data_IF_930697705212
#
_entry.id   IF_930697705212
#
_cell.length_a   1.000
_cell.length_b   1.000
_cell.length_c   1.000
_cell.angle_alpha   90.00
_cell.angle_beta   90.00
_cell.angle_gamma   90.00
#
_symmetry.space_group_name_H-M   'P 1'
#
loop_
_entity.id
_entity.type
_entity.pdbx_description
1 polymer ?
#
# COMPACT_ATOMS: atom_id res chain seq x y z
N UNK A 1 20.77 5.79 -6.38
CA UNK A 1 20.71 4.87 -7.37
C UNK A 1 21.13 5.19 -8.65
N UNK A 2 21.62 5.06 -9.67
CA UNK A 2 22.61 5.40 -10.90
C UNK A 2 21.73 5.41 -11.57
N UNK A 3 21.21 6.33 -12.53
CA UNK A 3 20.68 7.23 -13.54
C UNK A 3 21.02 7.27 -14.65
N UNK A 4 19.97 7.54 -15.97
CA UNK A 4 21.22 7.82 -16.98
C UNK A 4 20.61 8.88 -17.37
N UNK A 5 20.77 10.48 -17.11
CA UNK A 5 20.38 11.74 -16.96
C UNK A 5 20.53 12.36 -18.84
N UNK A 6 21.18 11.94 -19.56
CA UNK A 6 21.46 12.41 -20.81
C UNK A 6 22.19 11.12 -21.74
N UNK A 7 21.80 11.29 -22.86
CA UNK A 7 22.25 10.33 -24.56
C UNK A 7 22.61 10.95 -25.53
N UNK A 8 23.40 10.66 -26.48
CA UNK A 8 23.33 10.56 -27.56
C UNK A 8 23.26 9.36 -28.63
N UNK A 9 22.49 9.79 -29.41
CA UNK A 9 22.53 8.25 -30.31
C UNK A 9 23.80 8.58 -31.33
N UNK A 10 24.44 6.93 -31.34
CA UNK A 10 25.62 7.04 -32.51
C UNK A 10 25.26 6.58 -33.78
N UNK A 11 25.99 6.82 -35.17
CA UNK A 11 25.49 6.28 -36.29
C UNK A 11 25.37 4.79 -36.59
N UNK A 12 26.12 3.76 -35.55
CA UNK A 12 26.42 2.64 -35.61
C UNK A 12 25.20 1.84 -34.89
N UNK A 13 24.18 2.67 -34.05
CA UNK A 13 22.80 2.20 -33.11
C UNK A 13 23.04 2.00 -31.89
N UNK A 14 24.73 2.39 -31.20
CA UNK A 14 24.81 2.49 -29.66
C UNK A 14 24.15 3.81 -29.25
N UNK A 15 24.57 3.98 -28.12
CA UNK A 15 24.11 5.13 -27.37
C UNK A 15 25.88 5.38 -26.41
N UNK A 16 25.95 7.25 -26.65
CA UNK A 16 26.32 7.46 -25.83
C UNK A 16 25.85 7.83 -24.25
N UNK A 17 26.02 7.78 -22.72
CA UNK A 17 25.02 8.30 -21.92
C UNK A 17 26.40 8.47 -20.96
N UNK A 18 25.46 9.51 -20.31
CA UNK A 18 25.59 10.04 -18.80
C UNK A 18 24.99 9.39 -17.63
N UNK A 19 25.80 8.87 -17.08
CA UNK A 19 25.37 8.10 -15.89
C UNK A 19 25.50 8.86 -14.70
N UNK A 20 24.36 9.29 -13.84
CA UNK A 20 24.51 10.17 -12.31
C UNK A 20 24.69 9.04 -10.90
N UNK A 21 25.08 9.24 -10.24
CA UNK A 21 25.08 8.51 -8.77
C UNK A 21 25.52 7.12 -9.22
N UNK A 22 26.81 7.14 -9.49
CA UNK A 22 28.19 5.97 -9.94
C UNK A 22 28.49 5.97 -8.80
N UNK A 23 28.55 4.47 -8.20
CA UNK A 23 29.67 4.52 -7.16
C UNK A 23 30.95 3.70 -7.37
N UNK A 24 32.15 4.34 -7.06
CA UNK A 24 32.92 4.01 -7.59
C UNK A 24 34.27 3.45 -6.66
N UNK A 25 34.81 2.55 -6.28
CA UNK A 25 36.04 2.28 -5.32
C UNK A 25 37.18 3.34 -6.18
N UNK A 26 37.97 3.45 -4.98
CA UNK A 26 39.00 4.74 -5.06
C UNK A 26 40.59 4.04 -6.27
N UNK A 27 40.16 2.43 -6.78
CA UNK A 27 40.96 1.75 -7.44
C UNK A 27 40.50 2.17 -9.09
N UNK A 28 38.95 2.05 -9.20
CA UNK A 28 38.63 2.48 -10.13
C UNK A 28 38.01 3.55 -10.71
N UNK A 29 38.52 4.88 -9.74
CA UNK A 29 38.35 5.92 -10.11
C UNK A 29 40.15 6.75 -10.79
N UNK A 30 41.11 5.94 -10.13
CA UNK A 30 42.54 5.95 -10.46
C UNK A 30 42.80 5.42 -11.73
N UNK A 31 41.89 4.16 -12.58
CA UNK A 31 42.36 4.08 -13.64
C UNK A 31 41.89 5.09 -14.75
N UNK A 32 40.11 5.57 -14.82
CA UNK A 32 39.31 6.31 -15.42
C UNK A 32 40.15 7.99 -15.32
N UNK A 33 40.75 8.02 -14.31
CA UNK A 33 42.02 9.47 -14.07
C UNK A 33 43.03 8.99 -15.19
N UNK A 34 43.68 8.29 -15.28
CA UNK A 34 44.77 7.87 -15.87
C UNK A 34 44.09 7.32 -17.70
N UNK A 35 42.80 7.73 -17.62
CA UNK A 35 42.64 7.45 -18.95
C UNK A 35 41.81 6.05 -19.41
N UNK A 36 42.17 5.04 -18.88
CA UNK A 36 41.90 3.81 -18.77
C UNK A 36 40.52 3.61 -18.77
N UNK A 37 39.87 3.15 -19.98
CA UNK A 37 38.43 2.47 -19.58
C UNK A 37 37.78 1.79 -19.46
N UNK A 38 37.16 2.00 -17.94
CA UNK A 38 36.40 0.72 -16.96
C UNK A 38 35.20 0.16 -18.00
N UNK A 39 34.99 -0.86 -18.24
CA UNK A 39 34.11 -1.56 -18.73
C UNK A 39 33.08 -1.80 -17.51
N UNK A 40 32.06 -1.77 -17.73
CA UNK A 40 30.83 -1.28 -16.79
C UNK A 40 29.52 -2.14 -17.78
N UNK A 41 28.70 -3.19 -16.83
CA UNK A 41 27.88 -3.52 -17.53
C UNK A 41 26.24 -2.66 -16.84
N UNK A 42 25.42 -2.21 -18.03
CA UNK A 42 24.06 -1.57 -17.45
C UNK A 42 23.31 -2.01 -17.56
N UNK A 43 22.13 -2.44 -16.56
CA UNK A 43 20.98 -3.05 -17.15
C UNK A 43 20.05 -1.75 -16.43
N UNK A 44 18.74 -1.70 -17.23
CA UNK A 44 17.64 -1.09 -17.25
C UNK A 44 16.89 -1.78 -15.83
N UNK A 45 16.37 -1.05 -15.27
CA UNK A 45 15.33 -1.77 -13.52
C UNK A 45 14.15 -1.24 -14.34
N UNK A 46 13.21 -2.23 -14.92
CA UNK A 46 11.88 -2.26 -15.17
C UNK A 46 10.74 -1.40 -14.18
N UNK A 47 10.39 -0.07 -14.19
CA UNK A 47 10.59 0.68 -13.03
C UNK A 47 8.42 0.14 -13.16
N UNK A 48 8.43 -0.30 -14.26
CA UNK A 48 6.91 -0.72 -13.80
C UNK A 48 6.59 -2.31 -13.24
N UNK A 49 7.94 -3.07 -13.44
CA UNK A 49 7.64 -4.52 -12.74
C UNK A 49 7.26 -4.52 -10.89
N UNK A 50 6.29 -5.32 -11.13
CA UNK A 50 5.69 -5.52 -9.13
C UNK A 50 7.11 -5.06 -8.56
N UNK A 51 6.88 -4.66 -7.44
CA UNK A 51 7.70 -3.89 -6.35
C UNK A 51 7.65 -5.67 -5.59
N UNK A 52 9.13 -5.24 -4.34
CA UNK A 52 9.33 -6.65 -3.47
C UNK A 52 7.99 -6.42 -2.64
N UNK A 53 7.72 -4.72 -1.88
CA UNK A 53 6.79 -4.41 -0.88
C UNK A 53 5.22 -5.01 -1.45
N UNK A 54 5.22 -4.79 -2.96
CA UNK A 54 3.55 -5.13 -3.68
C UNK A 54 3.65 -6.75 -3.13
N UNK A 55 4.34 -7.37 -3.32
CA UNK A 55 4.83 -8.93 -3.40
C UNK A 55 4.95 -9.55 -2.28
N UNK A 56 5.38 -9.19 -1.20
CA UNK A 56 4.90 -9.12 -0.03
C UNK A 56 3.57 -8.89 1.15
N UNK A 57 2.95 -8.36 0.40
CA UNK A 57 1.85 -7.52 0.66
C UNK A 57 0.87 -8.94 0.00
N UNK A 58 0.89 -9.00 -1.13
CA UNK A 58 0.41 -10.34 -1.81
C UNK A 58 0.05 -11.90 -0.47
N UNK A 59 1.29 -11.92 -0.54
CA UNK A 59 1.87 -13.04 0.46
C UNK A 59 1.09 -13.12 1.46
N UNK A 60 1.34 -11.86 2.40
CA UNK A 60 0.59 -11.74 3.89
C UNK A 60 -0.74 -12.06 4.05
N UNK A 61 -1.17 -11.30 2.99
CA UNK A 61 -2.79 -10.84 3.06
C UNK A 61 -3.29 -12.87 2.35
N UNK A 62 -2.25 -13.38 1.36
CA UNK A 62 -2.90 -14.86 1.39
C UNK A 62 -3.08 -15.87 2.67
N UNK A 63 -1.79 -15.30 3.55
CA UNK A 63 -1.95 -15.85 4.56
C UNK A 63 -2.01 -15.98 5.45
N UNK A 64 -2.89 -14.31 5.70
CA UNK A 64 -3.84 -14.35 6.85
C UNK A 64 -5.78 -15.30 6.45
N UNK A 65 -5.51 -15.20 5.18
CA UNK A 65 -6.93 -16.08 4.50
C UNK A 65 -6.95 -17.55 4.99
N UNK A 66 -5.52 -18.36 4.96
CA UNK A 66 -4.94 -19.04 5.02
C UNK A 66 -5.33 -19.87 6.82
N UNK A 67 -4.97 -19.05 7.59
CA UNK A 67 -5.05 -18.54 8.73
C UNK A 67 -6.30 -18.60 9.97
N UNK A 68 -7.03 -18.04 8.93
CA UNK A 68 -8.14 -17.37 9.41
C UNK A 68 -9.21 -18.40 9.59
N UNK A 69 -9.22 -18.98 7.61
CA UNK A 69 -10.26 -19.84 7.12
C UNK A 69 -10.20 -21.24 6.91
N UNK A 70 -8.71 -21.39 6.43
CA UNK A 70 -7.71 -22.89 6.15
C UNK A 70 -7.54 -22.82 4.93
N UNK A 71 -8.28 -22.23 3.86
CA UNK A 71 -7.66 -21.79 2.49
C UNK A 71 -6.71 -21.80 2.25
N UNK A 72 -5.74 -22.53 1.19
CA UNK A 72 -4.30 -22.84 0.88
C UNK A 72 -3.76 -21.39 0.43
N UNK A 73 -2.92 -20.97 1.12
CA UNK A 73 -2.54 -19.46 0.57
C UNK A 73 -2.09 -19.39 -1.01
N UNK A 74 -1.32 -20.57 -1.60
CA UNK A 74 -0.75 -20.55 -2.63
C UNK A 74 -2.30 -20.88 -3.42
N UNK A 75 -3.18 -21.20 -3.33
CA UNK A 75 -4.06 -21.56 -3.92
C UNK A 75 -5.33 -20.42 -3.66
N UNK A 76 -5.36 -19.27 -3.11
CA UNK A 76 -6.01 -17.99 -3.05
C UNK A 76 -5.39 -17.15 -3.88
N UNK A 77 -3.64 -16.88 -3.54
CA UNK A 77 -2.89 -16.58 -4.53
C UNK A 77 -3.09 -16.55 -6.05
N UNK A 78 -3.38 -17.71 -7.08
CA UNK A 78 -3.47 -18.52 -7.68
C UNK A 78 -4.82 -17.87 -8.39
N UNK A 79 -5.94 -18.25 -7.59
CA UNK A 79 -7.62 -17.53 -7.35
C UNK A 79 -7.56 -15.75 -7.91
N UNK A 80 -7.19 -15.40 -6.85
CA UNK A 80 -6.79 -13.40 -7.08
C UNK A 80 -6.18 -13.48 -8.68
N UNK A 81 -4.86 -13.83 -8.74
CA UNK A 81 -4.40 -13.90 -9.77
C UNK A 81 -5.15 -13.75 -11.30
N UNK A 82 -5.79 -15.32 -11.35
CA UNK A 82 -6.57 -15.63 -12.27
C UNK A 82 -8.27 -14.33 -12.52
N UNK A 83 -9.10 -13.88 -11.41
CA UNK A 83 -9.97 -13.46 -11.18
C UNK A 83 -9.54 -11.93 -11.72
N UNK A 84 -8.45 -11.12 -11.38
CA UNK A 84 -8.13 -10.15 -12.01
C UNK A 84 -7.47 -10.22 -13.44
N UNK A 85 -6.75 -11.35 -13.97
CA UNK A 85 -6.60 -11.59 -14.96
C UNK A 85 -7.78 -11.54 -15.84
N UNK A 86 -9.13 -12.26 -15.48
CA UNK A 86 -10.51 -12.17 -16.13
C UNK A 86 -10.98 -10.99 -16.33
N UNK A 87 -11.10 -9.87 -14.99
CA UNK A 87 -12.15 -9.00 -14.87
C UNK A 87 -11.45 -7.99 -15.45
N UNK A 88 -9.85 -7.85 -15.40
CA UNK A 88 -9.65 -7.02 -16.62
C UNK A 88 -9.00 -6.99 -18.64
N UNK A 89 -9.40 -8.36 -18.80
CA UNK A 89 -9.24 -8.65 -19.83
C UNK A 89 -7.84 -9.14 -20.25
N UNK A 90 -6.87 -9.32 -19.30
CA UNK A 90 -5.51 -9.50 -19.90
C UNK A 90 -5.74 -11.35 -20.48
N UNK A 91 -5.00 -11.34 -21.50
CA UNK A 91 -4.57 -12.49 -22.10
C UNK A 91 -3.63 -12.93 -21.80
N UNK A 92 -2.55 -12.83 -20.66
CA UNK A 92 -1.11 -13.54 -20.44
C UNK A 92 -1.55 -13.70 -19.16
N UNK A 93 -1.53 -14.76 -18.54
CA UNK A 93 -1.42 -15.21 -16.84
C UNK A 93 -0.54 -14.39 -16.19
N UNK A 94 -0.98 -14.22 -14.99
CA UNK A 94 -0.46 -13.17 -14.09
C UNK A 94 0.56 -13.62 -13.47
N UNK A 95 1.65 -13.69 -13.51
CA UNK A 95 2.86 -14.14 -12.69
C UNK A 95 3.50 -13.18 -11.41
N UNK A 96 3.57 -13.07 -10.04
CA UNK A 96 4.18 -12.20 -8.98
C UNK A 96 5.47 -12.55 -9.64
N UNK A 97 6.34 -13.54 -10.43
CA UNK A 97 7.72 -12.77 -10.52
C UNK A 97 8.13 -11.88 -11.86
N UNK A 98 7.22 -11.46 -12.60
CA UNK A 98 7.19 -10.30 -13.67
C UNK A 98 5.47 -9.38 -14.03
N UNK A 99 4.92 -9.76 -13.25
CA UNK A 99 3.72 -9.09 -13.57
C UNK A 99 4.27 -7.27 -13.51
N UNK A 100 3.03 -6.44 -13.97
CA UNK A 100 3.14 -5.09 -13.45
C UNK A 100 2.85 -4.35 -11.95
N UNK A 101 3.21 -3.59 -11.70
CA UNK A 101 2.69 -2.57 -10.54
C UNK A 101 1.27 -2.42 -10.39
N UNK A 102 0.88 -2.41 -11.43
CA UNK A 102 -0.50 -2.00 -11.73
C UNK A 102 -1.71 -3.39 -11.30
N UNK A 103 -0.89 -4.59 -12.01
CA UNK A 103 -1.99 -5.79 -11.99
C UNK A 103 -1.47 -5.96 -10.23
N UNK A 104 -0.44 -6.15 -9.97
CA UNK A 104 -0.37 -6.32 -8.94
C UNK A 104 -0.86 -5.23 -7.59
N UNK A 105 -1.21 -4.11 -7.56
CA UNK A 105 -2.38 -3.32 -7.04
C UNK A 105 -3.72 -3.72 -7.05
N UNK A 106 -4.13 -4.32 -8.47
CA UNK A 106 -5.38 -4.62 -8.34
C UNK A 106 -5.25 -5.97 -7.60
N UNK A 107 -4.64 -6.93 -7.78
CA UNK A 107 -4.75 -8.03 -7.11
C UNK A 107 -4.35 -7.69 -5.31
N UNK A 108 -3.67 -6.68 -5.04
CA UNK A 108 -3.84 -6.27 -3.75
C UNK A 108 -4.97 -6.08 -2.92
N UNK A 109 -5.51 -5.01 -3.88
CA UNK A 109 -7.33 -4.37 -3.72
C UNK A 109 -8.18 -5.38 -3.88
N UNK A 110 -8.41 -6.43 -4.99
CA UNK A 110 -9.22 -7.45 -4.52
C UNK A 110 -9.14 -8.29 -3.82
N UNK A 111 -7.78 -8.25 -2.87
CA UNK A 111 -7.72 -9.32 -2.15
C UNK A 111 -8.18 -9.04 -0.51
N UNK A 112 -8.01 -7.82 -0.22
CA UNK A 112 -8.66 -6.61 0.55
C UNK A 112 -10.10 -6.43 0.43
N UNK A 113 -10.12 -6.36 -0.36
CA UNK A 113 -12.37 -6.31 -0.39
C UNK A 113 -12.76 -7.99 -0.30
N UNK A 114 -12.00 -8.35 -1.29
CA UNK A 114 -12.94 -10.40 -0.49
C UNK A 114 -12.77 -10.50 1.17
N UNK A 115 -11.78 -10.10 1.47
CA UNK A 115 -11.18 -10.26 3.20
C UNK A 115 -12.49 -9.68 4.06
N UNK A 116 -12.29 -8.46 3.50
CA UNK A 116 -13.65 -7.55 4.21
C UNK A 116 -15.04 -8.45 3.93
N UNK A 117 -14.86 -8.44 2.98
CA UNK A 117 -16.67 -9.40 2.12
C UNK A 117 -17.08 -10.62 3.10
N UNK A 118 -16.15 -10.98 3.52
CA UNK A 118 -15.38 -12.06 4.12
C UNK A 118 -15.26 -12.08 5.56
N UNK A 119 -15.28 -10.57 6.10
CA UNK A 119 -15.10 -10.19 7.55
C UNK A 119 -13.80 -11.55 8.04
N UNK A 120 -12.89 -11.70 7.09
CA UNK A 120 -11.33 -12.15 7.81
C UNK A 120 -10.63 -10.83 8.19
N UNK A 121 -9.95 -11.00 8.93
CA UNK A 121 -8.98 -10.24 10.24
C UNK A 121 -7.33 -10.57 9.75
N UNK A 122 -7.13 -8.90 9.61
CA UNK A 122 -5.70 -8.80 8.97
C UNK A 122 -5.09 -9.56 10.62
N UNK A 123 -3.37 -10.37 10.55
CA UNK A 123 -2.84 -10.00 11.60
C UNK A 123 -1.62 -9.19 11.96
N UNK A 124 -1.53 -8.69 12.78
CA UNK A 124 -0.35 -7.14 13.46
C UNK A 124 0.44 -7.76 12.30
N UNK A 125 1.05 -8.38 12.21
CA UNK A 125 2.24 -8.18 10.83
C UNK A 125 2.07 -7.71 9.45
N UNK A 126 0.85 -8.29 9.28
CA UNK A 126 0.04 -7.93 7.94
C UNK A 126 -0.33 -6.58 7.57
N UNK A 127 -1.07 -6.24 9.06
CA UNK A 127 -1.84 -4.62 9.48
C UNK A 127 -0.19 -3.71 9.53
N UNK A 128 1.07 -4.12 9.75
CA UNK A 128 1.86 -3.46 9.79
C UNK A 128 2.66 -3.14 8.27
N UNK A 129 2.85 -4.18 7.33
CA UNK A 129 2.90 -4.37 6.12
C UNK A 129 2.34 -2.95 5.02
N UNK A 130 0.61 -3.27 5.54
CA UNK A 130 0.00 -2.22 4.97
C UNK A 130 -0.35 -0.81 5.18
N UNK A 131 0.39 -0.51 6.42
CA UNK A 131 0.84 0.86 7.15
C UNK A 131 1.20 1.74 5.72
N UNK A 132 0.84 2.96 5.76
CA UNK A 132 1.31 3.91 4.81
C UNK A 132 0.45 3.12 3.11
N UNK A 133 -0.35 2.51 2.79
CA UNK A 133 -1.30 2.24 1.53
C UNK A 133 -2.19 2.49 2.15
N UNK A 134 -2.58 4.19 1.17
CA UNK A 134 -4.04 4.90 1.30
C UNK A 134 -5.35 4.19 1.07
N UNK A 135 -5.13 2.97 -0.17
CA UNK A 135 -6.07 1.95 -0.12
C UNK A 135 -6.56 1.28 1.07
N UNK A 136 -5.55 0.75 1.28
CA UNK A 136 -6.24 -0.41 1.97
C UNK A 136 -6.25 0.30 3.77
N UNK A 137 -5.83 2.00 3.45
CA UNK A 137 -6.64 2.43 5.32
C UNK A 137 -7.94 2.92 4.96
N UNK A 138 -8.16 3.33 3.61
CA UNK A 138 -9.88 3.62 3.32
C UNK A 138 -10.27 2.41 3.59
N UNK A 139 -9.99 1.46 3.14
CA UNK A 139 -11.37 0.46 3.36
C UNK A 139 -11.08 -0.24 4.33
N UNK A 140 -9.75 -0.31 5.01
CA UNK A 140 -10.30 -1.03 6.75
C UNK A 140 -11.06 0.15 7.42
N UNK A 141 -11.10 1.44 7.15
CA UNK A 141 -11.94 2.63 7.71
C UNK A 141 -13.07 2.46 7.28
N UNK A 142 -13.59 2.07 5.98
CA UNK A 142 -14.89 2.39 5.60
C UNK A 142 -15.67 0.89 5.91
N UNK A 143 -14.73 -0.17 6.37
CA UNK A 143 -15.26 -1.51 7.14
C UNK A 143 -15.27 -1.72 8.32
N UNK A 144 -14.78 -0.23 9.07
CA UNK A 144 -14.61 -0.35 10.28
C UNK A 144 -13.81 -1.57 11.29
N UNK A 145 -12.64 -1.87 10.32
CA UNK A 145 -11.45 -2.65 10.97
C UNK A 145 -10.52 -2.29 11.15
N UNK A 146 -10.21 -2.31 12.60
CA UNK A 146 -9.19 -1.40 13.11
C UNK A 146 -7.71 -1.41 12.16
N UNK A 147 -7.13 -0.56 12.29
CA UNK A 147 -5.61 -0.36 10.89
C UNK A 147 -4.72 -1.11 11.89
N UNK A 148 -4.46 -1.25 13.16
CA UNK A 148 -3.32 -1.09 14.22
C UNK A 148 -3.49 -2.95 13.96
N UNK A 149 -5.20 -3.59 14.20
CA UNK A 149 -4.96 -4.78 14.65
C UNK A 149 -6.20 -5.58 14.18
N UNK A 150 -7.26 -4.91 13.15
CA UNK A 150 -7.64 -5.56 12.49
C UNK A 150 -9.12 -6.09 13.19
N UNK A 151 -9.42 -6.02 14.63
CA UNK A 151 -10.60 -6.17 14.74
C UNK A 151 -11.50 -5.02 14.63
N UNK A 152 -13.17 -5.21 15.29
CA UNK A 152 -14.10 -4.00 15.03
C UNK A 152 -13.28 -3.21 15.52
N UNK A 153 -13.87 -1.85 14.92
CA UNK A 153 -13.24 -0.63 15.15
C UNK A 153 -14.87 0.47 15.16
N UNK A 154 -14.01 1.82 15.78
CA UNK A 154 -14.80 2.98 15.56
C UNK A 154 -14.26 3.59 14.70
N UNK A 155 -14.93 4.39 14.09
CA UNK A 155 -14.30 6.15 13.47
C UNK A 155 -13.93 6.95 14.07
N UNK A 156 -12.53 6.98 14.21
CA UNK A 156 -11.58 8.24 15.06
C UNK A 156 -11.42 9.74 14.34
N UNK A 157 -11.65 10.50 14.95
CA UNK A 157 -11.27 12.23 14.10
C UNK A 157 -9.94 12.14 14.57
N UNK A 158 -9.36 12.88 13.36
CA UNK A 158 -7.75 13.04 13.70
C UNK A 158 -7.78 14.91 14.47
N UNK A 159 -8.64 15.54 14.11
CA UNK A 159 -9.42 16.66 14.90
C UNK A 159 -10.37 16.50 15.70
N UNK A 160 -10.69 16.88 16.96
CA UNK A 160 -11.71 16.53 17.51
C UNK A 160 -12.82 17.40 17.44
N UNK A 161 -13.88 16.70 16.95
CA UNK A 161 -15.45 17.42 16.38
C UNK A 161 -15.99 18.34 17.27
N UNK A 162 -15.68 18.36 18.81
CA UNK A 162 -16.12 19.27 19.94
C UNK A 162 -17.24 18.32 20.99
N UNK A 163 -17.29 18.57 21.87
CA UNK A 163 -17.86 18.34 22.92
C UNK A 163 -19.53 18.65 22.87
N UNK A 164 -20.63 18.04 22.88
CA UNK A 164 -22.11 18.51 22.98
C UNK A 164 -22.56 18.67 21.20
N UNK A 165 -22.06 18.74 20.22
CA UNK A 165 -22.30 18.33 18.82
C UNK A 165 -22.77 17.18 18.38
N UNK A 166 -23.47 17.42 17.73
CA UNK A 166 -24.52 16.11 17.32
C UNK A 166 -23.94 16.11 16.26
N UNK A 167 -23.18 14.96 16.22
CA UNK A 167 -22.00 14.30 15.06
C UNK A 167 -22.82 13.43 14.05
N UNK A 168 -24.33 13.49 13.44
CA UNK A 168 -25.23 12.67 12.58
C UNK A 168 -25.26 14.30 12.02
N UNK A 169 -25.57 15.51 12.66
CA UNK A 169 -25.92 16.65 11.42
C UNK A 169 -24.86 17.34 11.43
N UNK A 170 -23.49 17.01 11.65
CA UNK A 170 -22.38 17.63 10.94
C UNK A 170 -21.89 17.59 9.96
N UNK A 171 -21.58 18.14 8.82
CA UNK A 171 -20.20 17.82 8.00
C UNK A 171 -19.17 17.67 7.89
N UNK A 172 -18.72 16.85 7.75
CA UNK A 172 -16.93 15.59 8.30
C UNK A 172 -16.18 15.92 7.17
N UNK A 173 -16.50 16.55 5.82
CA UNK A 173 -15.45 16.49 4.11
C UNK A 173 -14.45 17.05 5.21
N UNK A 174 -14.27 17.57 5.84
CA UNK A 174 -13.11 18.50 6.07
C UNK A 174 -11.82 18.18 7.30
N UNK A 175 -12.40 16.86 7.75
CA UNK A 175 -11.61 16.00 9.14
C UNK A 175 -11.01 14.59 7.88
N UNK A 176 -9.96 14.08 8.77
CA UNK A 176 -9.26 12.85 8.33
C UNK A 176 -9.79 12.28 9.89
N UNK A 177 -9.90 10.55 9.37
CA UNK A 177 -10.88 9.70 10.00
C UNK A 177 -9.73 8.38 10.26
N UNK A 178 -9.59 7.68 11.18
CA UNK A 178 -9.27 6.37 11.25
C UNK A 178 -10.06 4.99 11.66
N UNK A 179 -9.94 3.97 11.44
CA UNK A 179 -10.49 2.91 11.87
C UNK A 179 -9.78 2.49 13.41
N UNK A 180 -10.32 2.65 14.31
CA UNK A 180 -9.99 2.45 15.52
C UNK A 180 -10.41 1.28 16.75
N UNK A 181 -10.13 0.13 17.10
CA UNK A 181 -11.14 -0.86 18.07
C UNK A 181 -10.82 0.14 19.25
N UNK A 182 -12.09 0.46 20.51
CA UNK A 182 -12.09 0.86 21.67
C UNK A 182 -10.74 1.08 22.08
N UNK A 183 -9.98 0.01 22.19
CA UNK A 183 -9.18 -0.34 23.11
C UNK A 183 -7.52 1.46 22.34
N UNK A 184 -8.04 0.78 21.24
CA UNK A 184 -6.80 1.61 20.28
C UNK A 184 -7.44 3.07 20.32
N UNK A 185 -8.87 3.57 20.28
CA UNK A 185 -9.12 4.65 20.38
C UNK A 185 -9.12 5.36 21.67
N UNK A 186 -9.25 4.74 22.74
CA UNK A 186 -9.33 5.29 23.86
C UNK A 186 -7.63 5.55 24.45
N UNK A 187 -7.01 4.93 23.79
CA UNK A 187 -5.30 4.96 23.83
C UNK A 187 -5.18 6.54 23.22
N UNK A 188 -5.83 6.81 22.00
CA UNK A 188 -5.72 7.66 21.25
C UNK A 188 -5.95 8.60 21.92
N UNK A 189 -7.23 8.70 22.50
CA UNK A 189 -7.44 9.91 23.19
C UNK A 189 -6.45 9.96 24.66
N UNK A 190 -5.95 9.05 25.43
CA UNK A 190 -4.80 9.11 26.07
C UNK A 190 -3.31 9.75 26.17
N UNK A 191 -3.02 9.48 24.86
CA UNK A 191 -1.95 9.85 25.15
C UNK A 191 -1.68 11.46 24.13
N UNK A 192 -2.48 11.24 22.96
CA UNK A 192 -3.08 12.70 22.26
C UNK A 192 -2.50 11.89 21.03
N UNK A 193 -2.88 12.80 19.80
CA UNK A 193 -2.84 12.20 18.28
C UNK A 193 -1.19 12.29 17.85
N UNK A 194 -0.14 13.20 18.43
CA UNK A 194 0.74 13.25 18.16
C UNK A 194 1.75 11.91 18.46
N UNK A 195 1.59 11.51 19.82
CA UNK A 195 2.32 10.44 20.45
C UNK A 195 1.91 9.31 19.99
N UNK A 196 0.63 8.98 19.70
CA UNK A 196 -0.23 8.18 18.78
C UNK A 196 0.52 7.79 17.45
N UNK A 197 0.42 8.95 17.14
CA UNK A 197 0.75 8.59 15.42
C UNK A 197 2.03 8.12 15.07
N UNK A 198 2.76 8.94 16.43
CA UNK A 198 4.81 8.13 15.94
C UNK A 198 4.79 6.61 16.77
N UNK A 199 3.81 6.63 17.41
CA UNK A 199 4.02 5.08 18.39
C UNK A 199 3.46 4.04 17.61
N UNK A 200 2.87 4.38 16.31
CA UNK A 200 2.04 3.23 15.40
C UNK A 200 2.29 3.70 14.02
N UNK A 201 3.28 4.68 13.74
CA UNK A 201 3.68 5.24 12.53
C UNK A 201 2.85 5.50 11.65
N UNK A 202 1.55 6.36 11.96
CA UNK A 202 0.54 6.71 11.71
C UNK A 202 0.62 8.31 11.25
N UNK A 203 1.51 8.67 11.23
CA UNK A 203 1.00 9.95 10.81
C UNK A 203 0.77 10.86 9.07
N UNK A 204 1.46 9.90 8.22
CA UNK A 204 0.80 10.26 6.86
C UNK A 204 -0.57 9.21 7.01
N UNK A 205 -1.18 8.21 7.53
CA UNK A 205 -2.25 7.34 7.88
C UNK A 205 -3.76 7.90 7.30
N UNK A 206 -4.04 8.44 8.00
CA UNK A 206 -5.00 9.40 8.19
C UNK A 206 -6.04 9.55 7.00
N UNK A 207 -7.02 9.34 6.53
CA UNK A 207 -7.92 9.56 5.78
C UNK A 207 -8.40 10.23 5.23
N UNK A 208 -8.48 11.24 4.26
CA UNK A 208 -9.70 12.39 4.04
C UNK A 208 -11.04 11.74 4.35
N UNK A 209 -11.97 12.30 4.32
CA UNK A 209 -13.36 12.00 4.46
C UNK A 209 -14.14 12.36 3.70
N UNK A 210 -14.42 11.60 2.68
CA UNK A 210 -15.38 11.44 1.40
C UNK A 210 -16.88 11.45 1.50
N UNK A 211 -17.68 11.79 0.30
CA UNK A 211 -18.97 11.34 0.55
C UNK A 211 -19.07 9.70 1.69
N UNK A 212 -18.76 8.67 1.12
CA UNK A 212 -19.23 7.66 1.70
C UNK A 212 -18.62 7.23 3.15
N UNK A 213 -17.70 7.85 3.41
CA UNK A 213 -17.07 8.06 4.82
C UNK A 213 -18.21 9.34 5.70
N UNK A 214 -18.26 10.18 4.89
CA UNK A 214 -19.47 11.20 6.04
C UNK A 214 -20.45 10.24 5.92
N UNK A 215 -21.20 9.97 5.33
CA UNK A 215 -22.44 9.18 5.18
C UNK A 215 -22.26 7.79 6.54
N UNK A 216 -21.09 7.07 6.84
CA UNK A 216 -21.30 6.50 7.74
C UNK A 216 -20.81 6.89 8.78
N UNK A 217 -20.32 8.16 9.14
CA UNK A 217 -20.42 8.86 10.23
C UNK A 217 -21.27 9.70 10.78
N UNK A 218 -22.76 9.93 9.75
CA UNK A 218 -23.53 10.24 10.09
C UNK A 218 -24.53 9.11 10.33
N UNK A 219 -23.96 8.10 10.74
CA UNK A 219 -24.94 6.78 10.59
C UNK A 219 -25.82 5.90 9.63
N UNK A 220 -25.44 6.71 8.58
CA UNK A 220 -26.23 5.97 7.63
C UNK A 220 -25.82 4.96 6.79
N UNK A 221 -26.72 3.44 6.50
CA UNK A 221 -26.26 2.95 5.79
C UNK A 221 -25.48 3.04 4.97
N UNK A 222 -24.74 2.41 4.33
CA UNK A 222 -24.20 2.58 2.86
C UNK A 222 -25.26 1.43 1.55
N UNK A 223 -25.69 1.77 0.84
CA UNK A 223 -26.51 0.45 0.22
C UNK A 223 -25.17 -0.11 -0.65
N UNK A 224 -25.82 -1.33 -0.76
CA UNK A 224 -24.85 -2.70 -1.41
C UNK A 224 -25.19 -2.12 -2.64
N UNK A 225 -24.50 -1.56 -3.63
CA UNK A 225 -24.86 -1.54 -5.37
C UNK A 225 -23.91 -2.12 -5.56
#
# INVERSE_FOLDING_TARGET
MSKIIGYQRNDNGTITAVINDVQLTQDELQLIDNGIPLPIEVRSIDTNKITDKQRKKIFALCNDIEIDIGQPRDYMRYMFQEYIRVLYGYEKEISLSNCTKKQASQIIEAIIDWMFFNNITFTVKTSSLLKGDKAMLYWATVNRQCVICGKRAELAHYQAVGRGRNRRKIEHTNNKVLALCPIHHREQHTMGIHSFNKKYSLTDSWVDVDQRLNRLLKGQKLNQS
#
